data_IF_894921629047
#
_entry.id   IF_894921629047
#
_cell.length_a   1.000
_cell.length_b   1.000
_cell.length_c   1.000
_cell.angle_alpha   90.00
_cell.angle_beta   90.00
_cell.angle_gamma   90.00
#
_symmetry.space_group_name_H-M   'P 1'
#
loop_
_entity.id
_entity.type
_entity.pdbx_description
1 polymer ?
#
# COMPACT_ATOMS: atom_id res chain seq x y z
N UNK A 1 9.39 -10.42 2.88
CA UNK A 1 10.62 -10.26 2.48
C UNK A 1 11.39 -8.40 3.07
N UNK A 2 10.66 -8.56 4.24
CA UNK A 2 11.56 -7.74 5.27
C UNK A 2 12.60 -8.60 6.24
N UNK A 3 12.16 -9.61 6.53
CA UNK A 3 12.70 -11.00 7.17
C UNK A 3 12.44 -12.03 6.65
N UNK A 4 13.38 -12.95 7.26
CA UNK A 4 13.23 -14.32 6.54
C UNK A 4 12.69 -15.83 7.68
N UNK A 5 11.65 -15.87 7.22
CA UNK A 5 11.26 -17.32 7.86
C UNK A 5 11.97 -18.22 8.80
N UNK A 6 11.86 -18.48 10.23
CA UNK A 6 12.94 -20.03 10.63
C UNK A 6 12.77 -20.76 9.80
N UNK A 7 10.88 -21.38 9.37
CA UNK A 7 10.85 -22.75 8.44
C UNK A 7 9.64 -21.86 7.34
N UNK A 8 9.18 -23.18 6.73
CA UNK A 8 8.22 -22.64 5.86
C UNK A 8 9.04 -21.85 4.32
N UNK A 9 7.69 -21.19 3.79
CA UNK A 9 8.19 -20.73 2.14
C UNK A 9 7.06 -19.11 2.52
N UNK A 10 7.85 -18.44 1.62
CA UNK A 10 7.02 -17.27 1.45
C UNK A 10 6.84 -17.09 0.13
N UNK A 11 5.56 -17.27 -1.04
CA UNK A 11 5.05 -17.18 -2.10
C UNK A 11 4.39 -15.80 -2.31
N UNK A 12 5.04 -15.37 -3.25
CA UNK A 12 4.55 -14.07 -3.92
C UNK A 12 4.87 -13.96 -5.53
N UNK A 13 3.07 -13.59 -5.96
CA UNK A 13 3.29 -13.43 -7.75
C UNK A 13 4.22 -15.08 -8.33
N UNK A 14 3.71 -16.31 -7.39
CA UNK A 14 3.82 -17.56 -8.07
C UNK A 14 5.91 -17.63 -7.51
N UNK A 15 6.35 -16.34 -6.89
CA UNK A 15 7.80 -16.70 -6.80
C UNK A 15 8.19 -17.23 -5.21
N UNK A 16 9.08 -17.69 -4.77
CA UNK A 16 9.33 -18.53 -3.74
C UNK A 16 10.57 -17.47 -3.53
N UNK A 17 9.99 -16.49 -2.13
CA UNK A 17 11.34 -15.16 -1.84
C UNK A 17 12.22 -15.56 -1.14
N UNK A 18 12.10 -17.01 -0.88
CA UNK A 18 13.89 -17.69 -0.05
C UNK A 18 14.85 -18.07 -0.77
N UNK A 19 14.14 -18.17 -2.06
CA UNK A 19 15.37 -18.25 -3.78
C UNK A 19 15.88 -17.03 -3.50
N UNK A 20 15.60 -15.64 -3.41
CA UNK A 20 16.03 -14.82 -3.82
C UNK A 20 17.14 -13.87 -3.04
N UNK A 21 18.54 -13.73 -3.69
CA UNK A 21 19.36 -12.96 -2.82
C UNK A 21 19.00 -11.67 -2.39
N UNK A 22 19.42 -11.00 -1.51
CA UNK A 22 19.16 -9.63 -0.70
C UNK A 22 19.12 -8.78 -1.87
N UNK A 23 19.75 -8.80 -3.01
CA UNK A 23 19.50 -7.41 -3.89
C UNK A 23 18.39 -7.50 -5.03
N UNK A 24 18.37 -8.88 -5.60
CA UNK A 24 16.90 -9.58 -5.96
C UNK A 24 15.73 -9.35 -4.94
N UNK A 25 16.16 -9.51 -4.01
CA UNK A 25 14.63 -9.20 -2.61
C UNK A 25 14.31 -7.87 -2.61
N UNK A 26 15.09 -6.90 -2.56
CA UNK A 26 14.78 -5.45 -2.97
C UNK A 26 14.83 -5.00 -4.14
N UNK A 27 15.10 -5.72 -5.59
CA UNK A 27 14.48 -5.22 -6.58
C UNK A 27 13.24 -6.01 -6.94
N UNK A 28 12.85 -7.26 -6.13
CA UNK A 28 11.19 -7.70 -6.03
C UNK A 28 10.31 -6.88 -4.85
N UNK A 29 10.87 -6.56 -3.80
CA UNK A 29 9.84 -5.67 -2.97
C UNK A 29 9.62 -4.40 -3.64
N UNK A 30 10.62 -3.71 -4.47
CA UNK A 30 10.30 -2.45 -5.07
C UNK A 30 8.91 -2.53 -5.98
N UNK A 31 9.13 -3.80 -6.55
CA UNK A 31 8.42 -3.33 -7.85
C UNK A 31 6.75 -4.67 -7.68
N UNK A 32 6.68 -5.51 -6.64
CA UNK A 32 5.69 -6.36 -6.35
C UNK A 32 4.84 -6.26 -5.29
N UNK A 33 5.73 -5.24 -4.09
CA UNK A 33 4.88 -5.03 -2.89
C UNK A 33 4.63 -3.98 -2.50
N UNK A 34 3.22 -3.29 -2.70
CA UNK A 34 2.95 -2.13 -2.01
C UNK A 34 3.15 -1.88 -0.68
N UNK A 35 2.98 -0.78 -0.04
CA UNK A 35 3.31 -0.77 1.40
C UNK A 35 2.45 0.61 1.66
N UNK A 36 1.34 0.57 2.68
CA UNK A 36 0.70 1.24 3.42
C UNK A 36 1.11 0.92 4.40
N UNK A 37 1.26 2.33 5.65
CA UNK A 37 1.39 2.39 6.75
C UNK A 37 0.56 3.15 7.45
N UNK A 38 0.38 3.52 8.71
CA UNK A 38 -0.65 3.79 9.51
C UNK A 38 -0.59 5.47 9.46
N UNK A 39 1.32 5.79 9.81
CA UNK A 39 1.86 7.06 9.25
C UNK A 39 2.02 7.71 8.63
N UNK A 40 1.39 7.05 7.26
CA UNK A 40 1.46 7.78 5.80
C UNK A 40 2.61 7.65 5.09
N UNK A 41 4.20 7.77 5.95
CA UNK A 41 5.56 8.27 5.60
C UNK A 41 5.82 8.04 3.76
N UNK A 42 5.34 9.73 4.09
CA UNK A 42 5.13 10.65 3.26
C UNK A 42 6.79 11.56 3.29
N UNK A 43 7.20 11.61 2.20
CA UNK A 43 8.80 12.30 2.24
C UNK A 43 8.56 13.95 2.07
N UNK A 44 8.57 14.36 3.24
CA UNK A 44 8.29 15.56 3.56
C UNK A 44 8.29 17.16 2.45
N UNK A 45 9.81 16.83 1.92
CA UNK A 45 10.77 17.58 1.30
C UNK A 45 9.78 17.20 -0.39
N UNK A 46 9.08 16.28 -0.81
CA UNK A 46 8.68 16.32 -1.93
C UNK A 46 6.82 16.24 -2.06
N UNK A 47 6.54 17.14 -2.84
CA UNK A 47 5.16 17.01 -3.60
C UNK A 47 4.30 15.83 -3.42
N UNK A 48 3.14 15.74 -3.67
CA UNK A 48 2.20 14.63 -3.82
C UNK A 48 2.66 14.17 -5.35
N UNK A 49 2.97 14.56 -6.14
CA UNK A 49 3.13 13.90 -7.95
C UNK A 49 4.42 12.91 -7.04
N UNK A 50 5.36 13.73 -6.40
CA UNK A 50 7.23 13.42 -6.55
C UNK A 50 6.98 11.97 -5.36
N UNK A 51 5.96 12.33 -4.62
CA UNK A 51 5.66 10.67 -3.05
C UNK A 51 4.73 9.62 -4.12
N UNK A 52 4.06 10.26 -4.91
CA UNK A 52 3.35 8.80 -5.88
C UNK A 52 4.40 8.09 -6.40
N UNK A 53 5.53 8.80 -7.29
CA UNK A 53 6.13 8.19 -8.66
C UNK A 53 7.60 7.38 -8.08
N UNK A 54 7.80 7.97 -6.49
CA UNK A 54 8.92 7.84 -6.13
C UNK A 54 9.29 6.35 -6.42
N UNK A 55 8.38 5.07 -6.54
CA UNK A 55 9.15 3.91 -5.90
C UNK A 55 9.59 3.67 -7.16
N UNK A 56 8.74 4.10 -8.30
CA UNK A 56 9.11 4.16 -10.22
C UNK A 56 10.56 4.78 -10.35
N UNK A 57 10.40 5.42 -10.19
CA UNK A 57 11.93 6.35 -10.37
C UNK A 57 13.12 5.61 -9.68
N UNK A 58 12.74 5.32 -8.35
CA UNK A 58 13.86 4.49 -7.91
C UNK A 58 14.48 3.67 -8.20
N UNK A 59 13.44 2.78 -9.24
CA UNK A 59 13.86 1.76 -10.08
C UNK A 59 14.36 1.67 -10.98
N UNK A 60 14.31 3.29 -11.78
CA UNK A 60 15.07 3.51 -12.98
C UNK A 60 13.90 3.35 -13.73
N UNK A 61 12.80 3.60 -13.53
CA UNK A 61 11.40 2.98 -14.68
C UNK A 61 11.17 4.17 -15.12
N UNK A 62 10.48 4.22 -16.02
CA UNK A 62 9.36 5.25 -16.66
C UNK A 62 8.25 5.31 -15.75
N UNK A 63 8.00 6.68 -15.41
CA UNK A 63 6.16 6.16 -15.08
C UNK A 63 5.08 5.76 -16.37
N UNK A 64 4.58 4.74 -15.87
CA UNK A 64 2.89 4.70 -16.29
C UNK A 64 2.21 5.89 -16.64
N UNK A 65 2.11 7.06 -16.88
CA UNK A 65 1.76 8.74 -16.83
C UNK A 65 -0.26 7.97 -17.27
N UNK A 66 -0.25 6.97 -18.35
CA UNK A 66 -2.25 6.63 -18.01
C UNK A 66 -2.73 5.99 -16.82
N UNK A 67 -1.91 5.61 -16.51
CA UNK A 67 -2.22 4.57 -14.91
C UNK A 67 -2.04 5.43 -13.87
N UNK A 68 -0.74 5.96 -13.76
CA UNK A 68 -1.01 6.90 -13.04
C UNK A 68 -1.92 8.21 -12.73
N UNK A 69 -2.87 8.94 -13.54
CA UNK A 69 -2.78 9.90 -13.68
C UNK A 69 -5.04 9.23 -13.30
N UNK A 70 -5.18 7.95 -13.77
CA UNK A 70 -6.01 6.80 -12.85
C UNK A 70 -6.39 6.99 -12.02
N UNK A 71 -5.35 6.12 -11.64
CA UNK A 71 -5.06 6.27 -9.77
C UNK A 71 -5.36 7.74 -9.04
N UNK A 72 -4.69 8.59 -9.48
CA UNK A 72 -4.50 10.13 -8.81
C UNK A 72 -6.02 10.27 -8.88
N UNK A 73 -7.10 10.30 -10.34
CA UNK A 73 -8.48 10.34 -10.23
C UNK A 73 -9.36 9.74 -9.19
N UNK A 74 -9.18 8.03 -9.12
CA UNK A 74 -9.89 7.63 -8.47
C UNK A 74 -9.89 8.12 -7.04
N UNK A 75 -8.16 8.55 -6.34
CA UNK A 75 -8.12 9.13 -4.97
C UNK A 75 -8.39 10.59 -4.68
N UNK A 76 -8.53 10.95 -5.58
CA UNK A 76 -9.69 12.60 -5.91
C UNK A 76 -8.22 13.69 -5.47
N UNK A 77 -7.20 13.12 -6.10
CA UNK A 77 -5.74 14.06 -5.74
C UNK A 77 -5.56 14.87 -7.16
N UNK A 78 -6.35 15.02 -7.95
CA UNK A 78 -5.83 15.75 -9.14
C UNK A 78 -5.34 16.85 -9.11
N UNK A 79 -6.23 17.97 -8.20
CA UNK A 79 -6.54 19.71 -7.84
C UNK A 79 -5.08 19.35 -6.74
N UNK A 80 -4.50 18.22 -6.31
CA UNK A 80 -3.40 18.22 -5.44
C UNK A 80 -2.01 18.08 -5.45
N UNK A 81 -1.79 17.30 -6.84
CA UNK A 81 -0.48 16.77 -7.24
C UNK A 81 0.82 18.20 -6.76
N UNK A 82 0.80 18.80 -6.50
CA UNK A 82 1.82 20.12 -6.60
C UNK A 82 1.74 20.51 -4.87
N UNK A 83 0.82 19.89 -4.54
CA UNK A 83 0.90 19.99 -2.77
C UNK A 83 1.73 19.10 -1.75
N UNK A 84 2.42 20.15 -0.86
CA UNK A 84 3.18 19.55 0.28
C UNK A 84 2.84 18.63 0.89
N UNK A 85 2.96 17.88 1.87
CA UNK A 85 2.42 16.29 2.62
C UNK A 85 2.07 17.44 3.67
N UNK A 86 2.82 18.47 4.29
CA UNK A 86 2.39 19.35 5.25
C UNK A 86 0.85 20.05 5.06
N UNK A 87 0.57 20.49 3.41
CA UNK A 87 -0.74 21.37 3.12
C UNK A 87 -1.95 20.48 3.45
N UNK A 88 -1.78 19.09 3.61
CA UNK A 88 -2.61 17.62 3.30
C UNK A 88 -3.32 17.71 4.46
N UNK A 89 -4.87 17.07 4.79
CA UNK A 89 -5.34 16.93 5.73
C UNK A 89 -4.92 14.84 6.04
N UNK A 90 -4.95 14.53 7.02
CA UNK A 90 -4.03 13.28 7.07
C UNK A 90 -5.13 12.17 6.07
N UNK A 91 -6.62 12.04 5.84
CA UNK A 91 -6.61 11.25 4.89
C UNK A 91 -6.83 11.33 3.65
N UNK A 92 -6.01 12.84 2.85
CA UNK A 92 -5.48 13.08 2.00
C UNK A 92 -4.07 12.32 2.03
N UNK A 93 -3.28 13.03 3.02
CA UNK A 93 -2.12 12.27 3.10
C UNK A 93 -2.04 10.21 2.88
N UNK A 94 -2.96 9.82 3.69
CA UNK A 94 -3.43 8.64 3.50
C UNK A 94 -3.54 8.18 2.16
N UNK A 95 -4.51 8.89 1.27
CA UNK A 95 -4.60 8.75 -0.30
C UNK A 95 -3.79 9.04 -0.78
N UNK A 96 -2.76 9.54 -0.43
CA UNK A 96 -1.24 9.71 -1.63
C UNK A 96 -0.21 8.40 -1.03
N UNK A 97 -0.59 8.19 0.00
CA UNK A 97 0.41 6.59 0.38
C UNK A 97 -0.22 5.38 -0.60
N UNK A 98 -1.55 5.63 -0.72
CA UNK A 98 -2.23 4.48 -1.31
C UNK A 98 -2.04 4.81 -2.58
N UNK A 99 -1.81 6.02 -3.41
CA UNK A 99 -1.76 6.25 -4.05
C UNK A 99 0.38 5.63 -4.78
N UNK A 100 0.81 6.22 -4.16
CA UNK A 100 2.45 5.71 -4.04
C UNK A 100 2.49 4.20 -3.95
N UNK A 101 1.54 3.32 -2.78
CA UNK A 101 1.77 1.51 -3.11
C UNK A 101 1.49 1.31 -4.25
N UNK A 102 0.62 2.28 -5.36
CA UNK A 102 -0.44 0.82 -6.26
C UNK A 102 0.54 1.38 -7.43
N UNK A 103 1.30 2.68 -7.51
CA UNK A 103 1.49 3.16 -9.01
C UNK A 103 2.48 2.09 -9.51
N UNK A 104 3.44 1.23 -8.72
CA UNK A 104 4.08 0.45 -9.35
C UNK A 104 3.39 -0.96 -9.48
N UNK A 105 2.47 -0.69 -10.15
CA UNK A 105 1.34 -2.00 -10.17
C UNK A 105 1.81 -3.48 -9.36
N UNK A 106 1.73 -3.20 -8.03
CA UNK A 106 2.79 -4.64 -7.37
C UNK A 106 1.58 -6.02 -7.02
N UNK A 107 1.64 -7.01 -7.11
CA UNK A 107 1.31 -8.18 -7.01
C UNK A 107 0.52 -8.22 -5.83
N UNK A 108 0.89 -7.59 -4.46
CA UNK A 108 0.33 -7.18 -3.17
C UNK A 108 0.25 -6.23 -2.91
N UNK A 109 -0.12 -5.48 -2.00
CA UNK A 109 -0.38 -4.60 -0.87
C UNK A 109 -0.59 -4.87 0.27
N UNK A 110 0.26 -4.19 1.57
CA UNK A 110 0.20 -4.44 2.50
C UNK A 110 -0.17 -3.14 3.32
N UNK A 111 -1.15 -3.28 3.95
CA UNK A 111 -1.45 -1.97 4.66
C UNK A 111 -1.35 -2.62 6.33
N UNK A 112 -0.82 -1.96 7.13
CA UNK A 112 -0.60 -2.15 8.46
C UNK A 112 -1.59 -0.42 9.14
N UNK A 113 -2.46 -0.79 9.31
CA UNK A 113 -3.30 0.14 10.47
C UNK A 113 -3.91 0.98 9.42
N UNK A 114 -4.15 1.12 8.35
CA UNK A 114 -4.42 2.28 7.30
C UNK A 114 -5.30 3.22 7.43
N UNK A 115 -6.31 3.14 8.63
CA UNK A 115 -7.31 4.52 9.05
C UNK A 115 -6.87 4.75 10.56
N UNK A 116 -5.55 4.02 11.40
CA UNK A 116 -5.57 4.28 13.03
C UNK A 116 -5.55 5.73 12.73
N UNK A 117 -5.02 6.64 12.00
CA UNK A 117 -4.38 7.75 12.36
C UNK A 117 -5.67 8.70 12.00
N UNK A 118 -6.94 8.03 11.50
CA UNK A 118 -8.22 9.20 10.86
C UNK A 118 -9.31 8.77 11.66
N UNK A 119 -10.27 10.20 11.31
CA UNK A 119 -11.75 9.52 11.95
C UNK A 119 -12.55 8.92 11.38
N UNK A 120 -13.91 8.54 12.35
CA UNK A 120 -14.49 7.29 11.21
C UNK A 120 -14.90 7.62 10.15
N UNK A 121 -15.10 8.76 10.00
CA UNK A 121 -16.09 8.89 8.41
C UNK A 121 -14.40 8.90 7.23
N UNK A 122 -13.62 9.59 7.66
CA UNK A 122 -12.61 9.70 6.50
C UNK A 122 -11.90 8.00 6.66
N UNK A 123 -11.80 7.54 7.51
CA UNK A 123 -11.50 6.39 7.93
C UNK A 123 -12.54 5.21 6.97
N UNK A 124 -14.11 4.92 6.62
CA UNK A 124 -14.51 4.47 5.78
C UNK A 124 -14.45 4.80 4.33
N UNK A 125 -14.49 6.32 3.92
CA UNK A 125 -13.72 6.95 3.00
C UNK A 125 -12.61 6.29 2.65
N UNK A 126 -11.34 5.99 3.29
CA UNK A 126 -9.88 5.35 2.55
C UNK A 126 -10.40 3.88 2.77
N UNK A 127 -11.43 3.28 3.70
CA UNK A 127 -11.32 1.92 3.19
C UNK A 127 -12.18 1.26 2.22
N UNK A 128 -13.30 2.15 1.71
CA UNK A 128 -13.85 2.17 0.24
C UNK A 128 -12.97 2.40 -0.87
N UNK A 129 -11.97 3.05 -0.53
CA UNK A 129 -10.97 3.24 -1.88
C UNK A 129 -10.00 2.23 -1.98
N UNK A 130 -9.70 1.82 -0.74
CA UNK A 130 -8.40 0.73 -0.95
C UNK A 130 -9.60 -0.39 -1.20
N UNK A 131 -10.54 -0.57 -0.74
CA UNK A 131 -11.63 -1.92 -1.80
C UNK A 131 -11.46 -1.48 -3.54
N UNK A 132 -12.07 -0.66 -3.57
CA UNK A 132 -12.33 -0.12 -5.12
C UNK A 132 -11.49 -0.66 -6.04
N UNK A 133 -9.64 0.27 -5.30
CA UNK A 133 -8.85 0.35 -5.92
C UNK A 133 -7.76 -1.18 -6.36
N UNK A 134 -8.45 -2.27 -5.24
CA UNK A 134 -7.62 -3.42 -5.58
C UNK A 134 -8.67 -4.21 -6.14
N UNK A 135 -10.06 -4.36 -6.04
CA UNK A 135 -10.64 -4.83 -6.73
C UNK A 135 -10.60 -4.53 -8.49
N UNK A 136 -10.19 -3.67 -9.08
CA UNK A 136 -10.40 -2.68 -9.85
C UNK A 136 -8.99 -3.17 -10.76
N UNK A 137 -8.09 -3.33 -10.11
CA UNK A 137 -6.29 -3.82 -10.15
C UNK A 137 -5.73 -4.80 -10.29
N UNK A 138 -7.08 -5.67 -9.50
CA UNK A 138 -6.86 -7.34 -9.45
C UNK A 138 -5.51 -7.37 -8.18
N UNK A 139 -5.61 -6.41 -7.68
CA UNK A 139 -4.60 -6.52 -6.69
C UNK A 139 -4.76 -7.35 -5.24
N UNK A 140 -3.93 -8.25 -4.50
CA UNK A 140 -4.35 -8.70 -3.18
C UNK A 140 -3.86 -7.70 -2.41
N UNK A 141 -5.25 -7.39 -1.51
CA UNK A 141 -4.63 -6.82 -0.40
C UNK A 141 -4.63 -7.32 1.35
N UNK A 142 -3.46 -7.29 1.41
CA UNK A 142 -3.61 -7.53 3.10
C UNK A 142 -3.53 -6.73 3.91
N UNK A 143 -4.29 -6.22 4.78
CA UNK A 143 -4.93 -5.26 6.07
C UNK A 143 -4.07 -5.96 7.47
N UNK A 144 -3.88 -5.35 8.27
CA UNK A 144 -3.44 -5.54 9.57
C UNK A 144 -4.17 -4.97 10.45
N UNK A 145 -5.18 -4.90 11.00
CA UNK A 145 -6.25 -4.02 12.01
C UNK A 145 -6.69 -4.85 13.30
N UNK A 146 -6.42 -3.97 14.59
CA UNK A 146 -6.95 -4.50 15.81
C UNK A 146 -8.86 -4.16 15.47
N UNK A 147 -9.15 -3.31 14.53
CA UNK A 147 -10.67 -2.93 14.53
C UNK A 147 -11.56 -4.32 13.89
N UNK A 148 -12.36 -4.85 14.52
CA UNK A 148 -13.07 -6.03 14.28
C UNK A 148 -13.87 -5.85 12.52
N UNK A 149 -14.96 -4.30 13.09
CA UNK A 149 -15.58 -3.87 11.56
C UNK A 149 -14.69 -3.88 10.29
N UNK A 150 -13.60 -3.31 10.75
CA UNK A 150 -12.97 -3.11 9.29
C UNK A 150 -12.37 -4.65 8.60
N UNK A 151 -12.06 -5.33 10.16
CA UNK A 151 -11.85 -7.10 9.29
C UNK A 151 -13.04 -7.74 8.47
N UNK A 152 -14.20 -7.24 9.38
CA UNK A 152 -15.54 -7.80 8.65
C UNK A 152 -15.41 -7.58 7.19
N UNK A 153 -15.03 -6.43 6.56
CA UNK A 153 -14.51 -5.64 4.93
C UNK A 153 -14.06 -6.71 4.07
N UNK A 154 -12.98 -7.93 4.85
CA UNK A 154 -12.43 -8.54 4.05
C UNK A 154 -12.81 -9.91 3.33
N UNK A 155 -12.53 -10.35 2.29
CA UNK A 155 -13.00 -11.56 1.84
C UNK A 155 -12.69 -12.55 2.60
N UNK A 156 -11.32 -12.85 3.53
CA UNK A 156 -11.19 -13.62 4.56
C UNK A 156 -10.41 -12.72 5.35
N UNK A 157 -10.58 -13.72 7.11
CA UNK A 157 -9.45 -12.87 8.05
C UNK A 157 -9.01 -14.46 8.27
N UNK A 158 -7.65 -13.83 9.15
CA UNK A 158 -6.81 -14.51 9.60
C UNK A 158 -6.45 -13.84 11.04
N UNK A 159 -7.25 -14.77 12.39
CA UNK A 159 -6.96 -14.50 13.35
C UNK A 159 -5.64 -14.70 13.83
N UNK A 160 -4.50 -13.98 14.75
CA UNK A 160 -3.35 -14.44 15.16
C UNK A 160 -3.35 -13.86 16.72
N UNK A 161 -3.32 -14.82 17.31
CA UNK A 161 -2.84 -14.70 19.02
C UNK A 161 -1.99 -15.27 19.51
N UNK A 162 -1.04 -14.71 20.09
CA UNK A 162 0.52 -15.32 20.89
C UNK A 162 1.32 -15.51 19.78
N UNK A 163 1.10 -15.14 18.81
CA UNK A 163 2.15 -15.24 17.15
C UNK A 163 1.59 -17.09 17.16
N UNK A 164 0.56 -17.08 16.86
CA UNK A 164 -0.58 -18.01 16.63
C UNK A 164 -1.82 -17.97 15.55
N UNK A 165 -2.21 -18.72 14.94
CA UNK A 165 -3.06 -18.56 14.05
C UNK A 165 -4.09 -19.25 14.61
N UNK A 166 -4.80 -18.48 15.54
CA UNK A 166 -6.70 -19.34 16.04
C UNK A 166 -7.79 -19.44 15.27
N UNK A 167 -8.08 -18.77 14.06
CA UNK A 167 -8.94 -19.23 12.89
C UNK A 167 -8.54 -17.97 11.58
#
# INVERSE_FOLDING_TARGET
GLDVPTSGKVIVDGRDLSTLKDEQLTIFRRRKIGFIFQNYNLVPVLNVYENIVLPVELDGNKVDKKFMKEVVRMLGLEDKLNNMPSNLSGGQQQRVAIARALVSKPAIVLADEPTGNLDSMTSSDVLSLLKVTSTKFHQTLVMITHNNEIAQLADRIIRIEDGKIVQ
#
